data_IF_894138539942
#
_entry.id   IF_894138539942
#
_cell.length_a   1.000
_cell.length_b   1.000
_cell.length_c   1.000
_cell.angle_alpha   90.00
_cell.angle_beta   90.00
_cell.angle_gamma   90.00
#
_symmetry.space_group_name_H-M   'P 1'
#
loop_
_entity.id
_entity.type
_entity.pdbx_description
1 polymer ?
#
# COMPACT_ATOMS: atom_id res chain seq x y z
N UNK A 1 -47.91 5.76 61.12
CA UNK A 1 -46.57 5.10 60.75
C UNK A 1 -46.51 4.71 59.58
N UNK A 2 -44.77 5.56 59.71
CA UNK A 2 -44.47 6.27 58.00
C UNK A 2 -43.58 4.64 57.69
N UNK A 3 -44.72 5.05 56.38
CA UNK A 3 -43.51 3.68 55.06
C UNK A 3 -42.84 4.70 54.63
N UNK A 4 -41.47 4.25 54.75
CA UNK A 4 -40.59 4.61 54.09
C UNK A 4 -40.43 4.29 52.57
N UNK A 5 -39.67 5.51 51.90
CA UNK A 5 -39.86 5.35 50.42
C UNK A 5 -38.42 4.67 49.68
N UNK A 6 -37.72 3.59 49.36
CA UNK A 6 -37.03 3.34 48.75
C UNK A 6 -37.19 3.61 47.46
N UNK A 7 -35.93 4.91 46.54
CA UNK A 7 -35.59 5.06 45.52
C UNK A 7 -34.75 4.08 45.07
N UNK A 8 -35.32 3.31 43.60
CA UNK A 8 -33.91 2.50 42.95
C UNK A 8 -33.34 3.43 42.00
N UNK A 9 -32.22 3.91 42.53
CA UNK A 9 -31.06 4.14 41.71
C UNK A 9 -31.45 3.37 40.21
N UNK A 10 -31.93 3.85 38.92
CA UNK A 10 -30.99 2.92 38.03
C UNK A 10 -29.60 3.63 37.20
N UNK A 11 -28.99 3.30 37.65
CA UNK A 11 -27.38 3.65 37.10
C UNK A 11 -27.41 3.07 35.70
N UNK A 12 -27.51 3.85 34.56
CA UNK A 12 -27.22 3.80 33.10
C UNK A 12 -26.11 3.78 32.96
N UNK A 13 -25.24 2.59 32.66
CA UNK A 13 -23.73 1.97 31.95
C UNK A 13 -24.26 2.32 30.38
N UNK A 14 -23.24 3.49 30.58
CA UNK A 14 -23.30 3.91 28.81
C UNK A 14 -21.85 2.73 28.32
N UNK A 15 -22.54 2.02 27.68
CA UNK A 15 -21.70 1.02 26.53
C UNK A 15 -21.34 1.85 24.97
N UNK A 16 -19.39 2.43 25.46
CA UNK A 16 -18.77 3.00 24.96
C UNK A 16 -18.63 1.67 23.63
N UNK A 17 -19.07 1.83 22.45
CA UNK A 17 -18.73 0.76 21.67
C UNK A 17 -17.30 1.03 21.10
N UNK A 18 -16.37 0.27 22.02
CA UNK A 18 -14.57 0.23 21.87
C UNK A 18 -14.71 0.01 20.14
N UNK A 19 -14.77 1.10 19.33
CA UNK A 19 -14.35 0.95 17.59
C UNK A 19 -12.97 -0.26 17.78
N UNK A 20 -12.70 -1.05 17.61
CA UNK A 20 -11.40 -2.09 17.42
C UNK A 20 -10.92 -2.08 16.28
N UNK A 21 -9.84 -1.31 15.77
CA UNK A 21 -9.65 -1.06 14.18
C UNK A 21 -9.08 -2.34 13.81
N UNK A 22 -9.42 -3.11 13.54
CA UNK A 22 -8.98 -4.56 13.36
C UNK A 22 -7.63 -4.43 12.07
N UNK A 23 -6.63 -5.11 12.72
CA UNK A 23 -5.20 -5.52 11.63
C UNK A 23 -6.01 -6.28 10.85
N UNK A 24 -5.54 -6.51 9.25
CA UNK A 24 -5.93 -7.42 8.57
C UNK A 24 -4.67 -8.01 7.84
N UNK A 25 -4.24 -9.06 7.88
CA UNK A 25 -3.23 -9.61 7.55
C UNK A 25 -3.30 -10.35 6.13
N UNK A 26 -2.54 -10.12 5.37
CA UNK A 26 -3.21 -10.39 3.91
C UNK A 26 -1.85 -10.41 2.65
N UNK A 27 -1.86 -11.01 1.95
CA UNK A 27 -0.73 -11.20 0.68
C UNK A 27 -1.01 -10.42 -0.51
N UNK A 28 -1.82 -9.18 0.26
CA UNK A 28 -2.22 -7.95 -0.96
C UNK A 28 -2.12 -6.83 -0.13
N UNK A 29 -1.96 -5.58 -1.13
CA UNK A 29 -2.05 -4.55 -0.68
C UNK A 29 -3.51 -3.86 -1.17
N UNK A 30 -4.97 -3.93 -0.50
CA UNK A 30 -6.07 -4.04 -1.35
C UNK A 30 -6.15 -2.39 -1.27
N UNK A 31 -5.56 -1.46 -0.64
CA UNK A 31 -5.83 0.08 -1.13
C UNK A 31 -5.27 0.20 -2.52
N UNK A 32 -4.05 -0.45 -3.14
CA UNK A 32 -3.71 -0.35 -4.71
C UNK A 32 -4.57 -0.87 -5.24
N UNK A 33 -5.07 0.23 -5.65
CA UNK A 33 -6.38 -0.21 -7.35
C UNK A 33 -5.39 0.43 -8.72
N UNK A 34 -5.41 -1.19 -9.43
CA UNK A 34 -4.30 -0.37 -10.88
C UNK A 34 -3.38 -0.45 -10.76
N UNK A 35 -2.17 0.47 -11.42
CA UNK A 35 -1.09 0.70 -11.18
C UNK A 35 0.02 2.10 -11.10
N UNK A 36 0.33 2.12 -9.72
CA UNK A 36 1.15 2.76 -9.43
C UNK A 36 2.59 2.89 -9.49
N UNK A 37 3.33 3.92 -9.90
CA UNK A 37 4.89 4.42 -10.58
C UNK A 37 5.07 5.49 -10.04
N UNK A 38 6.79 5.71 -9.76
CA UNK A 38 7.50 7.04 -10.19
C UNK A 38 6.88 7.68 -10.71
N UNK A 39 7.28 9.40 -10.56
CA UNK A 39 6.06 10.05 -11.66
C UNK A 39 7.04 10.08 -13.12
N UNK A 40 8.42 9.87 -13.01
CA UNK A 40 9.12 9.35 -14.20
C UNK A 40 9.09 7.98 -14.87
N UNK A 41 8.88 6.56 -14.38
CA UNK A 41 8.48 5.72 -14.53
C UNK A 41 6.74 5.74 -15.36
N UNK A 42 6.10 6.67 -14.57
CA UNK A 42 4.75 6.72 -14.84
C UNK A 42 4.27 7.44 -16.77
N UNK A 43 5.39 8.55 -16.99
CA UNK A 43 5.62 8.85 -18.43
C UNK A 43 5.85 8.58 -19.19
N UNK A 44 7.09 7.14 -18.43
CA UNK A 44 7.20 6.31 -19.61
C UNK A 44 6.49 4.83 -19.85
N UNK A 45 5.96 4.05 -18.94
CA UNK A 45 4.59 3.48 -19.08
C UNK A 45 3.66 3.95 -20.18
N UNK A 46 3.15 5.42 -20.08
CA UNK A 46 2.47 6.00 -20.55
C UNK A 46 2.34 6.22 -22.00
N UNK A 47 3.98 6.83 -22.52
CA UNK A 47 4.52 7.00 -23.68
C UNK A 47 4.18 5.50 -24.33
N UNK A 48 4.96 3.92 -23.70
CA UNK A 48 4.87 2.98 -24.40
C UNK A 48 3.05 2.27 -24.99
N UNK A 49 2.25 2.81 -23.65
CA UNK A 49 0.99 2.47 -24.20
C UNK A 49 0.37 3.17 -24.89
N UNK A 50 0.79 4.64 -24.93
CA UNK A 50 0.09 5.89 -26.20
C UNK A 50 1.03 4.61 -27.80
N UNK A 51 2.28 4.35 -27.79
CA UNK A 51 2.89 3.89 -28.97
C UNK A 51 2.41 2.82 -29.32
N UNK A 52 1.84 2.42 -28.51
CA UNK A 52 1.78 0.21 -28.64
C UNK A 52 2.70 -0.34 -29.46
N UNK A 53 2.62 -1.33 -29.82
CA UNK A 53 2.97 -2.77 -30.92
C UNK A 53 3.40 -3.44 -29.58
N UNK A 54 4.33 -4.32 -30.52
CA UNK A 54 5.36 -5.13 -29.27
C UNK A 54 6.19 -4.43 -28.67
N UNK A 55 6.78 -5.19 -27.30
CA UNK A 55 7.43 -4.32 -26.60
C UNK A 55 8.82 -5.30 -26.32
N UNK A 56 9.81 -4.11 -26.42
CA UNK A 56 10.97 -4.46 -26.23
C UNK A 56 11.73 -4.24 -24.79
N UNK A 57 12.94 -4.94 -24.08
CA UNK A 57 13.38 -4.80 -22.97
C UNK A 57 13.68 -3.27 -22.74
N UNK A 58 13.80 -2.72 -23.57
CA UNK A 58 13.89 -1.13 -23.27
C UNK A 58 12.29 -0.44 -22.78
N UNK A 59 11.47 -1.11 -22.60
CA UNK A 59 9.81 -1.16 -22.37
C UNK A 59 9.33 -1.35 -21.24
N UNK A 60 10.87 -2.11 -20.30
CA UNK A 60 10.08 -3.09 -18.76
C UNK A 60 10.14 -1.31 -17.88
N UNK A 61 9.35 -0.65 -17.49
CA UNK A 61 9.50 -0.02 -16.23
C UNK A 61 8.87 -0.07 -15.02
N UNK A 62 9.87 -0.26 -13.92
CA UNK A 62 9.14 -0.62 -12.45
C UNK A 62 7.63 0.01 -12.16
N UNK A 63 7.01 -0.53 -11.80
CA UNK A 63 5.61 -0.51 -11.17
C UNK A 63 5.28 -1.25 -10.42
N UNK A 64 4.12 -1.10 -9.22
CA UNK A 64 3.45 -1.08 -8.10
C UNK A 64 2.04 -1.83 -8.27
N UNK A 65 1.86 -3.10 -8.01
CA UNK A 65 0.28 -3.48 -8.43
C UNK A 65 -0.05 -4.36 -6.64
N UNK A 66 -1.24 -4.44 -6.45
CA UNK A 66 -1.38 -4.77 -5.39
C UNK A 66 -0.75 -6.25 -4.86
N UNK A 67 -0.22 -6.97 -5.74
CA UNK A 67 0.47 -7.96 -5.30
C UNK A 67 1.87 -7.65 -5.36
N UNK A 68 2.84 -6.70 -5.67
CA UNK A 68 4.21 -6.73 -5.46
C UNK A 68 4.71 -5.61 -6.67
N UNK A 69 5.40 -5.16 -6.67
CA UNK A 69 6.42 -4.65 -7.73
C UNK A 69 6.67 -5.68 -9.00
N UNK A 70 5.98 -4.56 -10.37
CA UNK A 70 5.87 -5.80 -11.48
C UNK A 70 6.63 -4.94 -12.78
N UNK A 71 6.66 -5.65 -13.51
CA UNK A 71 7.55 -5.13 -15.02
C UNK A 71 9.19 -4.74 -14.90
N UNK A 72 9.43 -5.74 -13.90
CA UNK A 72 11.05 -5.72 -13.94
C UNK A 72 11.45 -6.61 -15.35
N UNK A 73 12.26 -6.35 -16.02
CA UNK A 73 12.94 -7.28 -16.82
C UNK A 73 13.41 -8.74 -16.61
N UNK A 74 14.38 -8.59 -15.65
CA UNK A 74 14.73 -9.67 -14.97
C UNK A 74 14.14 -10.07 -13.68
N UNK A 75 13.11 -8.67 -13.07
CA UNK A 75 13.03 -8.80 -11.98
C UNK A 75 11.57 -8.34 -11.44
N UNK A 76 10.75 -9.62 -10.64
CA UNK A 76 9.43 -9.00 -10.04
C UNK A 76 9.25 -9.46 -8.34
N UNK A 77 8.85 -8.51 -7.85
CA UNK A 77 8.89 -8.51 -6.63
C UNK A 77 7.34 -9.11 -5.70
N UNK A 78 6.86 -10.19 -5.12
CA UNK A 78 5.56 -10.57 -4.56
C UNK A 78 5.82 -9.81 -3.26
N UNK A 79 4.60 -9.09 -2.72
CA UNK A 79 4.14 -9.25 -1.07
C UNK A 79 3.78 -10.71 -0.53
N UNK A 80 4.36 -10.06 0.86
CA UNK A 80 4.14 -11.47 1.91
C UNK A 80 3.93 -10.45 2.73
N UNK A 81 2.76 -11.13 3.68
CA UNK A 81 2.78 -10.45 5.39
C UNK A 81 2.26 -9.16 5.30
N UNK A 82 1.40 -9.13 4.90
CA UNK A 82 1.20 -7.66 4.84
C UNK A 82 -0.09 -7.24 5.57
N UNK A 83 0.32 -6.12 6.80
CA UNK A 83 -0.34 -5.52 7.90
C UNK A 83 -1.32 -4.17 7.04
N UNK A 84 -2.00 -4.08 6.97
CA UNK A 84 -3.18 -3.15 6.96
C UNK A 84 -3.66 -2.43 7.76
N UNK A 85 -3.33 -0.81 8.01
CA UNK A 85 -4.33 -0.24 8.93
C UNK A 85 -4.78 1.51 7.98
N UNK A 86 -6.13 1.54 8.20
CA UNK A 86 -6.47 2.39 7.27
C UNK A 86 -5.57 2.42 6.25
N UNK A 87 -4.87 4.44 6.78
CA UNK A 87 -4.11 4.70 4.84
C UNK A 87 -2.65 3.94 5.23
N UNK A 88 -2.17 3.24 5.96
CA UNK A 88 -0.89 2.68 6.36
C UNK A 88 -0.50 1.43 6.01
N UNK A 89 0.16 0.83 5.48
CA UNK A 89 0.53 -0.54 5.30
C UNK A 89 2.24 -1.20 5.80
N UNK A 90 1.92 -1.79 6.22
CA UNK A 90 3.75 -2.99 5.85
C UNK A 90 3.50 -4.13 5.40
N UNK A 91 4.67 -4.15 4.22
CA UNK A 91 4.78 -5.33 3.63
C UNK A 91 6.04 -5.62 3.55
N UNK A 92 6.18 -7.15 3.47
CA UNK A 92 7.40 -8.02 3.34
C UNK A 92 7.60 -8.23 1.91
N UNK A 93 8.53 -7.57 0.45
CA UNK A 93 8.71 -7.51 -0.28
C UNK A 93 9.67 -8.85 -0.78
N UNK A 94 9.36 -9.67 -1.21
CA UNK A 94 10.07 -10.89 -1.80
C UNK A 94 10.75 -10.82 -3.31
N UNK A 95 11.60 -10.50 -3.80
CA UNK A 95 11.98 -9.99 -4.84
C UNK A 95 13.03 -11.22 -5.65
N UNK A 96 12.78 -11.70 -6.86
CA UNK A 96 13.62 -13.00 -7.98
C UNK A 96 14.42 -11.80 -9.12
N UNK A 97 15.25 -12.17 -9.17
CA UNK A 97 16.24 -11.85 -9.92
C UNK A 97 17.02 -12.60 -10.10
N UNK A 98 16.88 -13.13 -11.46
CA UNK A 98 17.74 -14.58 -11.91
C UNK A 98 17.90 -15.42 -10.82
N UNK A 99 19.06 -15.82 -10.63
CA UNK A 99 19.44 -16.93 -9.25
C UNK A 99 19.17 -16.17 -8.23
N UNK A 100 19.00 -14.72 -7.69
CA UNK A 100 18.95 -14.28 -6.30
C UNK A 100 17.60 -13.74 -6.30
N UNK A 101 17.36 -13.71 -4.29
CA UNK A 101 16.47 -13.85 -4.48
C UNK A 101 16.74 -12.67 -2.94
N UNK A 102 15.87 -11.53 -2.83
CA UNK A 102 16.32 -10.78 -1.92
C UNK A 102 14.74 -10.42 -1.11
N UNK A 103 14.74 -10.11 0.26
CA UNK A 103 13.62 -9.95 1.17
C UNK A 103 13.61 -8.94 1.85
N UNK A 104 12.94 -7.54 1.45
CA UNK A 104 13.38 -6.19 1.50
C UNK A 104 11.17 -5.90 2.43
N UNK A 105 11.68 -5.19 3.91
CA UNK A 105 10.53 -4.71 4.83
C UNK A 105 10.01 -3.46 3.73
N UNK A 106 8.60 -2.96 3.43
CA UNK A 106 8.49 -1.70 2.86
C UNK A 106 7.27 -1.02 3.69
N UNK A 107 7.34 -0.06 4.20
CA UNK A 107 6.15 0.60 4.85
C UNK A 107 5.68 1.87 3.33
N UNK A 108 4.57 1.41 3.42
CA UNK A 108 3.13 1.98 2.46
C UNK A 108 2.45 3.29 3.55
N UNK A 109 2.57 4.57 3.18
CA UNK A 109 1.59 5.75 3.11
C UNK A 109 0.77 6.45 2.10
N UNK A 110 -0.66 6.37 2.18
CA UNK A 110 -1.34 7.16 1.19
C UNK A 110 -1.50 8.46 1.55
N UNK A 111 -1.72 9.05 0.62
CA UNK A 111 -1.69 10.03 0.86
C UNK A 111 -2.71 11.29 -0.20
N UNK A 112 -3.06 12.19 0.56
CA UNK A 112 -4.25 12.62 0.16
C UNK A 112 -3.61 13.46 -1.82
N UNK A 113 -4.28 13.18 -2.89
CA UNK A 113 -4.28 13.50 -4.20
C UNK A 113 -4.89 14.33 -4.36
N UNK A 114 -4.93 15.23 -5.38
CA UNK A 114 -5.86 16.16 -6.64
C UNK A 114 -6.36 15.54 -7.40
N UNK A 115 -6.36 14.34 -7.62
CA UNK A 115 -6.25 13.36 -8.22
C UNK A 115 -7.44 12.55 -7.79
N UNK A 116 -8.33 11.60 -8.74
CA UNK A 116 -9.25 10.76 -8.30
C UNK A 116 -8.46 9.97 -7.10
N UNK A 117 -7.38 8.91 -7.64
CA UNK A 117 -6.81 8.24 -7.32
C UNK A 117 -5.53 8.78 -5.93
N UNK A 118 -5.60 8.53 -4.77
CA UNK A 118 -4.11 9.10 -3.40
C UNK A 118 -3.18 8.59 -4.35
N UNK A 119 -2.20 9.47 -4.31
CA UNK A 119 -0.78 9.33 -4.19
C UNK A 119 0.05 8.27 -2.85
N UNK A 120 1.22 7.58 -3.40
CA UNK A 120 1.58 6.90 -2.45
C UNK A 120 2.85 7.22 -1.90
N UNK A 121 3.54 7.18 -0.39
CA UNK A 121 4.98 7.17 -0.35
C UNK A 121 5.19 5.56 0.14
N UNK A 122 6.47 5.23 -0.54
CA UNK A 122 7.13 4.13 -0.10
C UNK A 122 8.32 4.33 0.97
N UNK A 123 8.67 4.12 1.87
CA UNK A 123 9.95 4.02 2.74
C UNK A 123 10.09 2.76 2.41
N UNK A 124 11.73 2.41 2.63
CA UNK A 124 12.46 1.32 2.70
C UNK A 124 12.13 1.13 4.13
N UNK A 125 11.71 0.05 4.61
CA UNK A 125 11.85 -1.04 5.97
C UNK A 125 13.26 -0.89 6.18
N UNK A 126 13.78 -0.35 7.14
CA UNK A 126 14.75 -0.41 8.46
C UNK A 126 15.12 -1.99 8.49
N UNK A 127 15.17 -2.64 8.48
CA UNK A 127 15.93 -4.05 9.44
C UNK A 127 16.52 -3.57 11.00
N UNK A 128 16.10 -2.58 11.48
CA UNK A 128 16.84 -2.34 12.28
C UNK A 128 17.62 -0.96 11.96
N UNK A 129 17.11 0.19 12.43
CA UNK A 129 18.41 0.90 12.93
C UNK A 129 18.88 1.58 11.73
N UNK A 130 18.40 1.88 10.88
CA UNK A 130 19.19 2.76 9.78
C UNK A 130 18.58 3.63 8.73
N UNK A 131 19.37 5.57 8.47
CA UNK A 131 18.69 5.85 7.81
C UNK A 131 18.77 6.55 6.85
N UNK A 132 17.29 5.93 6.11
CA UNK A 132 17.02 6.39 4.94
C UNK A 132 15.50 6.87 4.79
N UNK A 133 15.88 8.02 5.60
CA UNK A 133 14.34 8.75 6.41
C UNK A 133 13.28 9.25 5.23
N UNK A 134 13.72 9.19 3.82
CA UNK A 134 13.17 9.34 2.70
C UNK A 134 12.67 8.46 1.72
N UNK A 135 11.16 8.95 1.77
CA UNK A 135 10.27 8.18 1.03
C UNK A 135 9.87 8.26 -0.19
N UNK A 136 10.06 7.16 -1.05
CA UNK A 136 9.98 7.53 -2.68
C UNK A 136 8.25 7.51 -2.89
N UNK A 137 8.07 8.69 -3.80
CA UNK A 137 7.20 9.30 -4.14
C UNK A 137 6.75 8.29 -5.68
N UNK A 138 5.54 7.66 -5.39
CA UNK A 138 4.59 6.94 -6.00
C UNK A 138 3.31 7.63 -6.73
N UNK A 139 2.88 7.88 -7.77
CA UNK A 139 1.50 8.31 -8.29
C UNK A 139 0.99 7.21 -9.23
N UNK A 140 -0.48 7.56 -9.13
CA UNK A 140 -1.50 6.21 -10.23
C UNK A 140 -0.95 6.72 -11.52
N UNK A 141 -0.67 5.46 -12.15
CA UNK A 141 -0.59 5.39 -13.66
C UNK A 141 -1.78 4.93 -14.66
N UNK A 142 -2.17 5.47 -14.95
CA UNK A 142 -3.74 5.54 -15.65
C UNK A 142 -2.94 4.46 -16.88
N UNK A 143 -3.41 3.27 -17.33
CA UNK A 143 -3.03 2.54 -18.80
C UNK A 143 -4.11 3.15 -19.79
N UNK A 144 -3.25 3.73 -20.49
CA UNK A 144 -3.78 4.20 -22.13
C UNK A 144 -4.40 3.37 -22.45
N UNK A 145 -5.46 3.29 -22.69
CA UNK A 145 -6.45 2.59 -24.17
C UNK A 145 -5.59 2.41 -25.25
N UNK A 146 -6.04 1.78 -26.16
CA UNK A 146 -5.93 1.56 -27.22
C UNK A 146 -7.12 1.80 -28.15
#
# INVERSE_FOLDING_TARGET
>A
MNLSGKMAVFAACVFMPVSTYAVEMRDDLSFITGRYASPENCKKLQAIDRKGGPKTIADYFWHLTPQGFSDGWEASCQFHVVFQRDRTATAQSICVEGAHTSIDWKYFELHESKTSHPDLIIYPGSEGGGDSSMGESYVYCEKMGK
#
